data_IF_716683096241
#
_entry.id   IF_716683096241
#
_cell.length_a   1.000
_cell.length_b   1.000
_cell.length_c   1.000
_cell.angle_alpha   90.00
_cell.angle_beta   90.00
_cell.angle_gamma   90.00
#
_symmetry.space_group_name_H-M   'P 1'
#
loop_
_entity.id
_entity.type
_entity.pdbx_description
1 polymer ?
#
# COMPACT_ATOMS: atom_id res chain seq x y z
N UNK A 1 14.95 -15.01 47.40
CA UNK A 1 15.60 -15.88 45.82
C UNK A 1 14.46 -16.05 45.10
N UNK A 2 13.38 -16.93 46.08
CA UNK A 2 12.47 -17.35 44.75
C UNK A 2 11.44 -16.04 44.16
N UNK A 3 11.37 -15.34 44.59
CA UNK A 3 10.43 -14.09 44.08
C UNK A 3 11.49 -13.16 43.12
N UNK A 4 12.76 -12.97 43.06
CA UNK A 4 13.47 -12.16 42.32
C UNK A 4 13.96 -13.36 41.47
N UNK A 5 14.23 -14.21 41.38
CA UNK A 5 14.24 -15.73 39.96
C UNK A 5 12.84 -15.73 39.42
N UNK A 6 11.87 -15.14 39.54
CA UNK A 6 10.58 -15.28 38.84
C UNK A 6 10.54 -14.06 38.06
N UNK A 7 10.77 -12.67 38.61
CA UNK A 7 11.03 -11.28 38.00
C UNK A 7 11.97 -11.74 36.92
N UNK A 8 13.40 -12.07 37.38
CA UNK A 8 14.72 -12.47 36.19
C UNK A 8 13.39 -12.58 35.34
N UNK A 9 12.98 -14.39 35.57
CA UNK A 9 12.54 -15.12 34.43
C UNK A 9 11.32 -14.42 33.28
N UNK A 10 10.60 -13.67 34.06
CA UNK A 10 9.84 -13.01 32.77
C UNK A 10 10.10 -11.52 32.37
N UNK A 11 11.35 -11.18 33.16
CA UNK A 11 12.48 -10.10 32.36
C UNK A 11 12.78 -10.44 31.31
N UNK A 12 13.06 -11.62 31.42
CA UNK A 12 14.11 -12.44 30.17
C UNK A 12 13.24 -13.03 29.01
N UNK A 13 11.67 -12.95 29.18
CA UNK A 13 11.13 -12.95 28.15
C UNK A 13 10.35 -12.19 27.26
N UNK A 14 10.64 -10.86 27.92
CA UNK A 14 10.16 -9.32 27.29
C UNK A 14 11.41 -9.21 26.16
N UNK A 15 12.44 -9.98 26.06
CA UNK A 15 13.55 -9.75 25.06
C UNK A 15 13.33 -10.72 23.91
N UNK A 16 13.28 -10.02 22.43
CA UNK A 16 13.67 -10.67 21.37
C UNK A 16 11.68 -10.58 20.56
N UNK A 17 11.15 -9.51 20.42
CA UNK A 17 10.40 -9.15 19.74
C UNK A 17 11.21 -8.33 18.70
N UNK A 18 11.63 -9.00 17.11
CA UNK A 18 11.70 -7.76 16.12
C UNK A 18 11.01 -6.93 15.68
N UNK A 19 10.63 -5.31 16.36
CA UNK A 19 9.96 -4.21 16.22
C UNK A 19 9.83 -4.40 14.60
N UNK A 20 9.31 -4.61 13.67
CA UNK A 20 8.87 -4.51 12.35
C UNK A 20 8.09 -3.55 12.08
N UNK A 21 8.95 -2.27 11.74
CA UNK A 21 8.94 -0.23 11.45
C UNK A 21 8.51 -0.54 9.93
N UNK A 22 7.80 0.22 9.46
CA UNK A 22 7.27 0.36 8.32
C UNK A 22 8.28 1.22 7.41
N UNK A 23 9.26 0.64 7.68
CA UNK A 23 11.01 1.01 6.94
C UNK A 23 11.42 0.00 6.07
N UNK A 24 11.71 -0.07 4.75
CA UNK A 24 12.72 -1.15 3.86
C UNK A 24 12.93 -0.57 2.87
N UNK A 25 13.98 -1.95 2.53
CA UNK A 25 14.27 -1.07 0.85
C UNK A 25 13.80 -1.67 -0.42
N UNK A 26 12.28 -2.21 -0.43
CA UNK A 26 11.77 -3.01 -1.19
C UNK A 26 9.82 -2.79 -1.05
N UNK A 27 9.26 -2.30 -1.75
CA UNK A 27 7.52 -2.05 -1.24
C UNK A 27 7.15 -2.48 -2.47
N UNK A 28 6.29 -3.13 -2.03
CA UNK A 28 4.73 -3.47 -3.08
C UNK A 28 3.86 -3.18 -3.08
N UNK A 29 3.00 -2.62 -3.59
CA UNK A 29 1.37 -2.09 -3.66
C UNK A 29 0.43 -2.33 -4.66
N UNK A 30 -0.45 -2.50 -4.89
CA UNK A 30 -1.78 -2.46 -5.74
C UNK A 30 -1.89 -1.26 -5.49
N UNK A 31 -2.01 0.00 -6.41
CA UNK A 31 -2.66 1.37 -6.46
C UNK A 31 -4.61 1.26 -6.66
N UNK A 32 -5.07 1.48 -5.63
CA UNK A 32 -6.53 1.24 -5.78
C UNK A 32 -7.00 2.05 -7.20
N UNK A 33 -8.11 1.44 -7.41
CA UNK A 33 -9.43 2.03 -8.16
C UNK A 33 -10.03 3.70 -7.34
N UNK A 34 -9.79 4.67 -7.30
CA UNK A 34 -10.34 5.72 -6.34
C UNK A 34 -11.68 5.62 -6.57
N UNK A 35 -12.38 6.17 -6.78
CA UNK A 35 -13.87 6.85 -7.02
C UNK A 35 -13.43 7.76 -7.25
N UNK A 36 -13.77 8.32 -8.85
CA UNK A 36 -13.76 9.79 -9.42
C UNK A 36 -14.21 10.67 -8.71
N UNK A 37 -15.61 10.90 -8.54
CA UNK A 37 -16.38 12.00 -7.89
C UNK A 37 -16.10 12.13 -6.37
N UNK A 38 -15.32 10.88 -5.77
CA UNK A 38 -14.65 11.38 -4.32
C UNK A 38 -13.91 13.27 -4.01
N UNK A 39 -13.70 13.10 -5.49
CA UNK A 39 -12.78 14.13 -5.29
C UNK A 39 -13.30 15.14 -6.63
N UNK A 40 -12.74 16.50 -7.49
CA UNK A 40 -12.63 16.96 -8.69
C UNK A 40 -12.16 15.41 -9.43
N UNK A 41 -12.83 15.43 -10.71
CA UNK A 41 -11.87 14.77 -11.83
C UNK A 41 -10.28 14.58 -11.90
N UNK A 42 -9.60 14.31 -12.61
CA UNK A 42 -8.16 13.97 -12.64
C UNK A 42 -7.52 14.65 -11.07
N UNK A 43 -7.61 14.34 -9.98
CA UNK A 43 -6.98 14.37 -9.03
C UNK A 43 -5.78 13.94 -8.66
N UNK A 44 -4.84 14.83 -8.27
CA UNK A 44 -3.29 14.59 -8.49
C UNK A 44 -3.17 12.84 -7.25
N UNK A 45 -2.58 11.84 -7.51
CA UNK A 45 -1.60 11.42 -7.08
C UNK A 45 -0.14 11.41 -6.75
N UNK A 46 0.06 11.30 -5.53
CA UNK A 46 1.60 10.96 -5.54
C UNK A 46 2.13 9.72 -4.40
N UNK A 47 3.46 9.79 -4.57
CA UNK A 47 4.25 9.35 -3.81
C UNK A 47 5.55 9.93 -2.89
N UNK A 48 5.12 9.60 -1.52
CA UNK A 48 6.44 10.40 -0.54
C UNK A 48 6.85 9.14 -0.17
N UNK A 49 8.14 9.99 -0.72
CA UNK A 49 9.41 8.78 -0.08
C UNK A 49 10.37 9.67 0.91
N UNK A 50 10.62 8.80 2.16
CA UNK A 50 11.95 9.60 3.27
C UNK A 50 12.91 8.58 2.99
N UNK A 51 14.56 9.10 2.71
CA UNK A 51 15.42 8.49 3.43
C UNK A 51 15.57 8.87 5.17
N UNK A 52 16.37 7.63 5.71
CA UNK A 52 16.91 8.02 6.93
C UNK A 52 18.20 8.25 7.37
N UNK A 53 19.28 8.10 7.73
CA UNK A 53 20.28 7.99 8.14
C UNK A 53 21.08 8.37 6.95
N UNK A 54 21.05 7.32 5.82
CA UNK A 54 21.78 6.62 4.49
C UNK A 54 21.55 7.37 3.49
N UNK A 55 21.57 7.98 2.14
CA UNK A 55 21.20 8.08 1.46
C UNK A 55 20.46 7.13 0.25
N UNK A 56 20.16 7.14 -0.62
CA UNK A 56 19.11 6.02 -1.39
C UNK A 56 18.55 6.66 -2.98
N UNK A 57 18.91 5.78 -4.04
CA UNK A 57 18.74 5.42 -4.91
C UNK A 57 17.47 4.98 -4.84
N UNK A 58 16.42 5.64 -5.64
CA UNK A 58 14.80 4.77 -5.22
C UNK A 58 14.26 4.61 -6.78
N UNK A 59 13.67 3.56 -7.32
CA UNK A 59 13.37 3.37 -8.53
C UNK A 59 11.94 2.36 -8.23
N UNK A 60 10.94 3.69 -9.14
CA UNK A 60 9.66 3.10 -9.00
C UNK A 60 9.26 2.22 -10.09
N UNK A 61 8.62 1.51 -10.38
CA UNK A 61 8.44 0.37 -11.26
C UNK A 61 7.19 0.01 -11.50
N UNK A 62 6.65 -0.77 -12.53
CA UNK A 62 5.47 -1.50 -12.81
C UNK A 62 6.16 -2.88 -13.69
N UNK A 63 6.66 -3.99 -12.71
CA UNK A 63 7.52 -5.04 -13.32
C UNK A 63 6.67 -5.70 -14.37
N UNK A 64 5.19 -5.97 -13.86
CA UNK A 64 4.51 -6.64 -15.42
C UNK A 64 3.58 -5.12 -16.50
N UNK A 65 3.85 -4.45 -16.38
CA UNK A 65 3.81 -3.52 -17.32
C UNK A 65 4.81 -2.91 -18.18
N UNK A 66 5.44 -3.40 -18.92
CA UNK A 66 6.40 -3.14 -20.15
C UNK A 66 6.23 -1.88 -20.66
N UNK A 67 5.03 -1.36 -20.55
CA UNK A 67 4.41 0.09 -21.27
C UNK A 67 4.68 1.30 -19.91
N UNK A 68 5.34 1.26 -18.35
CA UNK A 68 5.58 2.02 -17.98
C UNK A 68 7.43 1.82 -17.78
N UNK A 69 7.48 3.36 -18.34
CA UNK A 69 9.18 3.69 -18.19
C UNK A 69 9.49 3.73 -16.92
N UNK A 70 10.52 3.25 -15.80
CA UNK A 70 10.82 3.54 -14.42
C UNK A 70 10.87 4.82 -14.04
N UNK A 71 10.83 5.49 -12.95
CA UNK A 71 10.75 6.52 -12.62
C UNK A 71 12.36 6.48 -11.61
N UNK A 72 13.04 7.35 -11.56
CA UNK A 72 14.49 6.84 -10.54
C UNK A 72 14.92 8.62 -10.17
N UNK A 73 14.79 8.48 -8.59
CA UNK A 73 15.55 9.35 -8.00
C UNK A 73 16.65 9.44 -6.96
N UNK A 74 17.32 10.03 -6.89
CA UNK A 74 18.41 10.26 -6.23
C UNK A 74 17.79 10.84 -4.69
N UNK A 75 17.39 10.61 -3.44
CA UNK A 75 17.73 11.11 -2.44
C UNK A 75 18.81 10.90 -1.29
N UNK A 76 19.30 12.25 -1.10
CA UNK A 76 20.36 12.01 0.18
C UNK A 76 19.60 11.73 1.17
N UNK A 77 20.63 11.74 2.28
CA UNK A 77 20.15 11.07 3.47
C UNK A 77 19.41 12.16 4.39
N UNK A 78 18.38 12.10 4.98
CA UNK A 78 17.21 12.70 5.98
C UNK A 78 16.41 13.78 5.08
N UNK A 79 15.91 12.95 4.19
CA UNK A 79 15.33 13.79 3.02
C UNK A 79 13.73 13.28 2.49
N UNK A 80 13.01 13.81 1.97
CA UNK A 80 12.00 13.30 1.11
C UNK A 80 11.81 14.16 0.12
N UNK A 81 11.26 13.27 -0.68
CA UNK A 81 10.93 13.33 -2.07
C UNK A 81 8.92 13.11 -2.35
N UNK A 82 8.21 14.44 -2.79
CA UNK A 82 6.96 13.94 -3.26
C UNK A 82 6.96 13.81 -4.48
N UNK A 83 7.25 12.70 -5.10
CA UNK A 83 6.59 12.02 -6.69
C UNK A 83 5.47 12.14 -7.45
N UNK A 84 5.11 12.68 -7.92
CA UNK A 84 3.83 13.43 -8.89
C UNK A 84 3.54 12.22 -9.60
N UNK A 85 2.51 11.46 -9.70
CA UNK A 85 2.14 10.22 -10.53
C UNK A 85 0.98 9.85 -11.18
N UNK A 86 0.58 11.72 -10.97
CA UNK A 86 -0.41 11.78 -11.96
C UNK A 86 -0.78 12.24 -13.45
N UNK A 87 0.23 11.80 -14.11
CA UNK A 87 0.11 11.85 -15.35
C UNK A 87 0.46 10.05 -16.09
N UNK A 88 0.39 9.37 -15.06
CA UNK A 88 0.61 8.03 -15.47
C UNK A 88 -0.25 7.11 -14.62
N UNK A 89 -1.55 8.13 -13.81
CA UNK A 89 -2.37 7.33 -13.39
C UNK A 89 -3.51 6.59 -13.46
N UNK A 90 -3.49 6.19 -14.84
CA UNK A 90 -4.03 5.35 -16.00
C UNK A 90 -3.52 4.39 -15.91
N UNK A 91 -2.60 4.46 -16.01
CA UNK A 91 -1.61 3.15 -15.76
C UNK A 91 -1.82 2.18 -14.09
N UNK A 92 -1.76 3.05 -13.46
CA UNK A 92 -1.43 2.56 -11.96
C UNK A 92 -2.98 2.18 -11.33
N UNK A 93 -3.75 2.76 -12.13
CA UNK A 93 -5.31 2.20 -11.28
C UNK A 93 -5.79 0.52 -11.30
N UNK A 94 -5.90 0.22 -10.31
CA UNK A 94 -6.71 -1.49 -10.29
C UNK A 94 -7.27 -1.40 -10.67
N UNK A 95 -8.26 -1.83 -11.82
CA UNK A 95 -9.68 -1.74 -12.73
C UNK A 95 -9.66 -2.29 -13.96
N UNK A 96 -10.45 -3.16 -14.47
CA UNK A 96 -11.68 -3.69 -13.62
C UNK A 96 -11.28 -4.53 -12.04
N UNK A 97 -12.61 -4.63 -11.65
CA UNK A 97 -12.04 -5.57 -10.13
C UNK A 97 -12.17 -7.41 -10.56
N UNK A 98 -11.91 -8.07 -9.78
CA UNK A 98 -12.25 -9.82 -10.44
C UNK A 98 -11.38 -9.94 -11.39
N UNK A 99 -9.72 -8.80 -12.13
CA UNK A 99 -9.23 -9.63 -12.66
C UNK A 99 -7.60 -9.64 -12.41
N UNK A 100 -7.13 -10.00 -12.99
CA UNK A 100 -5.60 -10.26 -12.99
C UNK A 100 -4.94 -9.17 -13.73
N UNK A 101 -4.33 -8.37 -13.19
CA UNK A 101 -4.19 -7.08 -13.82
C UNK A 101 -2.71 -6.62 -13.50
N UNK A 102 -1.84 -6.02 -14.56
CA UNK A 102 -0.64 -5.59 -14.56
C UNK A 102 -0.04 -4.15 -13.95
N UNK A 103 -1.18 -3.95 -13.03
CA UNK A 103 -1.19 -2.53 -12.07
C UNK A 103 0.06 -2.87 -10.99
N UNK A 104 0.68 -3.72 -10.62
CA UNK A 104 1.60 -3.55 -9.44
C UNK A 104 2.85 -2.79 -9.33
N UNK A 105 2.86 -2.17 -8.32
CA UNK A 105 3.66 -0.79 -8.40
C UNK A 105 4.37 -1.39 -7.42
N UNK A 106 6.11 -1.66 -7.95
CA UNK A 106 7.24 -1.78 -7.01
C UNK A 106 8.11 -0.21 -6.98
N UNK A 107 8.12 -0.08 -5.48
CA UNK A 107 8.99 1.00 -5.11
C UNK A 107 10.35 0.07 -4.60
N UNK A 108 11.80 -0.04 -4.95
CA UNK A 108 12.88 -0.47 -4.90
C UNK A 108 13.74 0.93 -4.15
N UNK A 109 14.61 0.60 -3.46
CA UNK A 109 15.44 1.54 -2.84
C UNK A 109 16.75 0.51 -2.64
N UNK A 110 17.92 1.66 -2.55
CA UNK A 110 19.42 1.24 -1.95
C UNK A 110 19.55 0.98 -0.90
N UNK A 111 18.75 1.75 0.17
CA UNK A 111 18.94 1.62 1.32
C UNK A 111 17.57 2.17 2.24
N UNK A 112 17.30 1.78 3.29
CA UNK A 112 16.21 1.82 4.20
C UNK A 112 15.32 3.10 3.82
N UNK A 113 14.02 3.22 3.36
CA UNK A 113 13.11 4.39 3.41
C UNK A 113 11.54 3.99 4.38
N UNK A 114 11.05 4.80 4.21
CA UNK A 114 9.80 4.76 4.48
C UNK A 114 9.17 5.55 3.42
N UNK A 115 7.95 5.03 2.83
CA UNK A 115 7.14 5.36 1.65
C UNK A 115 5.25 5.39 2.25
N UNK A 116 4.76 6.51 1.17
CA UNK A 116 3.08 6.15 1.90
C UNK A 116 2.94 6.66 -0.10
N UNK A 117 1.86 6.10 -0.53
CA UNK A 117 0.81 6.49 -1.19
C UNK A 117 -0.13 7.81 -0.73
N UNK A 118 -0.16 8.65 -1.79
CA UNK A 118 -0.99 9.63 -1.20
C UNK A 118 -2.52 10.02 -2.46
N UNK A 119 -3.64 10.02 -2.62
CA UNK A 119 -4.52 10.61 -3.13
C UNK A 119 -4.68 12.13 -2.60
N UNK A 120 -4.31 12.48 -3.55
CA UNK A 120 -4.27 14.45 -2.59
C UNK A 120 -5.46 14.86 -3.19
N UNK A 121 -6.80 15.23 -2.03
CA UNK A 121 -7.77 16.09 -2.33
C UNK A 121 -8.05 17.14 -1.85
N UNK A 122 -9.43 18.20 -1.82
CA UNK A 122 -9.04 19.43 -1.15
C UNK A 122 -9.28 19.54 0.10
N UNK A 123 -10.35 18.44 0.64
CA UNK A 123 -10.54 18.59 2.03
C UNK A 123 -10.14 17.34 2.70
N UNK A 124 -10.09 16.34 2.36
CA UNK A 124 -9.46 14.81 2.87
C UNK A 124 -8.27 14.14 1.79
N UNK A 125 -6.99 14.55 2.38
CA UNK A 125 -6.32 13.36 1.75
C UNK A 125 -6.65 11.92 1.85
N UNK A 126 -6.50 10.96 1.24
CA UNK A 126 -6.10 9.41 1.86
C UNK A 126 -4.43 8.94 1.47
N UNK A 127 -4.22 8.40 2.52
CA UNK A 127 -2.91 8.01 2.59
C UNK A 127 -2.99 6.82 2.85
N UNK A 128 -1.85 5.89 2.05
CA UNK A 128 -1.92 4.49 2.05
C UNK A 128 -0.17 4.23 2.54
N UNK A 129 0.02 3.81 3.98
CA UNK A 129 1.02 3.94 4.10
C UNK A 129 1.94 2.44 3.78
N UNK A 130 2.86 2.49 3.12
CA UNK A 130 3.47 1.36 2.78
C UNK A 130 4.09 0.81 4.14
N UNK A 131 3.86 -0.89 3.73
CA UNK A 131 4.84 -2.06 5.08
C UNK A 131 6.11 -2.40 4.33
N UNK A 132 6.50 -2.17 3.29
CA UNK A 132 7.66 -2.82 2.84
C UNK A 132 7.68 -4.19 3.11
N UNK A 133 8.90 -4.95 3.65
CA UNK A 133 8.80 -6.12 3.96
C UNK A 133 7.72 -6.81 5.08
N UNK A 134 7.10 -6.01 5.73
CA UNK A 134 5.87 -6.52 6.49
C UNK A 134 4.82 -6.90 5.47
N UNK A 135 4.53 -5.90 4.73
CA UNK A 135 3.50 -6.48 3.48
C UNK A 135 3.56 -7.28 3.18
N UNK A 136 4.85 -8.54 3.01
CA UNK A 136 5.13 -9.43 2.32
C UNK A 136 4.28 -10.47 3.38
N UNK A 137 3.71 -11.53 2.65
CA UNK A 137 3.51 -12.91 2.95
C UNK A 137 2.50 -13.88 2.29
N UNK A 138 1.88 -14.75 2.97
CA UNK A 138 0.93 -15.76 2.36
C UNK A 138 -0.44 -15.70 2.50
N UNK A 139 -0.17 -14.96 3.77
CA UNK A 139 -1.77 -14.87 4.51
C UNK A 139 -1.68 -13.46 4.97
N UNK A 140 -3.42 -13.00 4.84
CA UNK A 140 -3.66 -11.84 5.31
C UNK A 140 -5.13 -11.61 5.62
N UNK A 141 -5.46 -11.01 6.77
CA UNK A 141 -7.08 -10.57 7.24
C UNK A 141 -6.55 -9.19 6.82
N UNK A 142 -8.25 -9.26 5.83
CA UNK A 142 -9.14 -7.19 5.50
C UNK A 142 -9.98 -7.73 6.60
N UNK A 143 -10.06 -6.61 7.29
CA UNK A 143 -10.98 -6.41 8.25
C UNK A 143 -12.03 -5.54 7.30
N UNK A 144 -13.54 -5.73 7.43
CA UNK A 144 -14.49 -5.24 6.78
C UNK A 144 -15.69 -4.82 7.53
N UNK A 145 -16.09 -3.76 7.72
CA UNK A 145 -17.29 -3.94 8.32
C UNK A 145 -18.35 -4.19 7.56
N UNK A 146 -19.53 -4.44 9.12
CA UNK A 146 -20.85 -5.05 7.62
C UNK A 146 -21.91 -4.48 8.49
N UNK A 147 -21.88 -3.29 9.60
CA UNK A 147 -22.93 -2.36 9.27
C UNK A 147 -23.77 -1.74 8.97
N UNK A 148 -24.73 -1.77 8.86
CA UNK A 148 -25.57 -1.28 7.79
C UNK A 148 -25.91 0.47 7.97
N UNK A 149 -25.55 1.28 8.89
CA UNK A 149 -25.55 2.69 9.42
C UNK A 149 -24.11 2.97 7.91
N UNK A 150 -23.58 2.40 8.64
CA UNK A 150 -21.78 2.68 7.58
C UNK A 150 -22.09 1.93 5.94
N UNK A 151 -23.04 2.85 5.39
CA UNK A 151 -22.70 2.84 3.59
C UNK A 151 -22.13 3.29 3.03
N UNK A 152 -22.03 2.61 2.00
CA UNK A 152 -21.00 3.45 1.23
C UNK A 152 -21.94 4.81 0.71
N UNK A 153 -21.39 5.20 -0.02
CA UNK A 153 -21.45 6.92 -0.18
C UNK A 153 -22.14 6.72 -2.20
N UNK A 154 -22.70 7.53 -2.28
CA UNK A 154 -22.92 7.30 -3.91
C UNK A 154 -22.81 8.53 -4.41
N UNK A 155 -21.90 9.14 -5.37
CA UNK A 155 -21.51 10.49 -5.87
C UNK A 155 -22.83 10.83 -7.02
N UNK A 156 -22.67 9.54 -7.98
CA UNK A 156 -23.89 9.82 -8.96
C UNK A 156 -24.75 8.54 -9.04
N UNK A 157 -25.46 8.27 -10.18
CA UNK A 157 -26.17 6.81 -10.43
C UNK A 157 -25.38 5.79 -10.66
N UNK A 158 -24.37 6.23 -11.59
CA UNK A 158 -23.34 5.15 -11.94
C UNK A 158 -22.76 4.46 -10.89
N UNK A 159 -22.66 3.21 -11.03
CA UNK A 159 -21.85 2.06 -10.20
C UNK A 159 -20.58 2.43 -10.03
N UNK A 160 -19.88 3.01 -11.05
CA UNK A 160 -18.10 3.08 -10.64
C UNK A 160 -17.93 4.30 -9.91
N UNK A 161 -19.15 4.89 -9.33
CA UNK A 161 -18.59 6.40 -8.52
C UNK A 161 -19.42 5.90 -7.03
N UNK A 162 -19.85 4.69 -6.85
CA UNK A 162 -20.02 4.37 -5.82
C UNK A 162 -18.70 4.02 -5.05
N UNK A 163 -18.65 4.85 -3.37
CA UNK A 163 -17.20 4.56 -2.72
C UNK A 163 -17.76 2.92 -2.10
N UNK A 164 -17.10 2.09 -2.31
CA UNK A 164 -17.04 0.89 -2.08
C UNK A 164 -15.71 0.54 -1.10
N UNK A 165 -15.99 -0.09 -0.39
CA UNK A 165 -15.06 -0.96 0.19
C UNK A 165 -14.28 -2.16 -0.78
N UNK A 166 -13.27 -1.57 -0.87
CA UNK A 166 -12.68 -2.73 -1.53
C UNK A 166 -11.11 -3.12 -1.26
N UNK A 167 -10.52 -4.41 -1.78
CA UNK A 167 -9.30 -4.71 -1.68
C UNK A 167 -8.17 -5.33 -2.80
N UNK A 168 -7.20 -4.62 -3.05
CA UNK A 168 -6.28 -5.10 -3.94
C UNK A 168 -5.21 -6.05 -3.83
N UNK A 169 -4.99 -6.81 -4.65
CA UNK A 169 -3.41 -7.72 -4.24
C UNK A 169 -2.94 -7.73 -5.27
N UNK A 170 -0.70 -7.86 -4.73
CA UNK A 170 -0.41 -7.40 -5.24
C UNK A 170 0.34 -8.88 -5.17
N UNK A 171 0.84 -9.85 -6.34
CA UNK A 171 1.26 -10.66 -6.31
C UNK A 171 2.66 -10.39 -6.73
N UNK A 172 4.03 -11.22 -5.65
CA UNK A 172 5.49 -10.53 -5.91
C UNK A 172 6.07 -11.94 -6.96
N UNK A 173 5.62 -12.28 -7.29
CA UNK A 173 6.20 -13.80 -8.33
C UNK A 173 4.72 -14.56 -9.23
N UNK A 174 5.45 -15.12 -10.24
CA UNK A 174 4.58 -15.43 -11.28
C UNK A 174 3.62 -16.38 -10.98
N UNK A 175 2.56 -17.30 -11.54
CA UNK A 175 1.68 -17.91 -10.87
C UNK A 175 1.19 -18.31 -9.33
N UNK A 176 1.41 -17.07 -9.42
CA UNK A 176 0.62 -17.33 -8.03
C UNK A 176 -0.79 -17.43 -7.74
N UNK A 177 -0.53 -17.83 -6.86
CA UNK A 177 -2.61 -18.77 -6.75
C UNK A 177 -3.19 -17.94 -5.33
N UNK A 178 -4.43 -17.53 -5.09
CA UNK A 178 -4.98 -16.57 -4.45
C UNK A 178 -6.30 -17.73 -4.07
N UNK A 179 -6.81 -17.89 -3.04
CA UNK A 179 -7.50 -18.04 -2.03
C UNK A 179 -8.31 -17.36 -1.08
N UNK A 180 -9.44 -16.23 -1.59
CA UNK A 180 -10.34 -15.99 -0.55
C UNK A 180 -11.14 -16.16 -0.13
N UNK A 181 -11.36 -16.33 1.67
CA UNK A 181 -12.04 -17.03 2.37
C UNK A 181 -12.99 -15.45 2.63
N UNK A 182 -14.38 -15.80 2.31
CA UNK A 182 -15.43 -14.59 3.10
C UNK A 182 -16.92 -15.04 3.72
N UNK A 183 -17.14 -14.62 4.72
CA UNK A 183 -18.45 -15.01 5.15
C UNK A 183 -19.58 -14.25 4.09
N UNK A 184 -19.57 -13.66 3.05
CA UNK A 184 -20.02 -13.35 1.95
C UNK A 184 -19.57 -13.13 0.80
N UNK A 185 -20.31 -13.42 -0.42
CA UNK A 185 -19.86 -13.19 -1.72
C UNK A 185 -19.01 -12.20 -1.93
N UNK A 186 -17.71 -12.20 -2.05
CA UNK A 186 -17.14 -10.84 -2.80
C UNK A 186 -17.74 -10.56 -4.16
N UNK A 187 -17.48 -9.55 -4.76
CA UNK A 187 -17.74 -9.39 -6.27
C UNK A 187 -16.66 -9.64 -7.04
N UNK A 188 -16.56 -10.55 -7.27
CA UNK A 188 -15.90 -11.48 -8.09
C UNK A 188 -15.76 -12.88 -8.35
#
# INVERSE_FOLDING_TARGET
MKRYLFLSISALLFFYTEIKAQVGTDFWFAPPNVTEYHNPPNFPIYLLITTLDNPATVTISMPANVGFTPIVYNLPANSSQRVDLTSVRTQLETQPTNSVLNTGLRIQATDKITAYYEVSNTNNNELFALKGENGLGTEFYIPMHKDPNFYNHRFTNTPVDYAIASFDIVATSDNTNIIIYSPVLVDG
#
